data_IF_678447947739
#
_entry.id   IF_678447947739
#
_cell.length_a   1.000
_cell.length_b   1.000
_cell.length_c   1.000
_cell.angle_alpha   90.00
_cell.angle_beta   90.00
_cell.angle_gamma   90.00
#
_symmetry.space_group_name_H-M   'P 1'
#
loop_
_entity.id
_entity.type
_entity.pdbx_description
1 polymer ?
#
# COMPACT_ATOMS: atom_id res chain seq x y z
N UNK A 1 5.08 -6.04 -4.85
CA UNK A 1 5.75 -5.13 -4.17
C UNK A 1 4.70 -3.83 -5.05
N UNK A 2 4.38 -2.95 -4.39
CA UNK A 2 3.46 -2.26 -4.57
C UNK A 2 3.72 -0.83 -5.01
N UNK A 3 4.97 -0.48 -4.78
CA UNK A 3 5.87 0.77 -4.82
C UNK A 3 6.22 0.98 -6.32
N UNK A 4 6.03 0.74 -7.12
CA UNK A 4 6.46 0.87 -8.63
C UNK A 4 5.92 0.20 -9.62
N UNK A 5 5.62 0.69 -10.74
CA UNK A 5 5.00 0.43 -12.18
C UNK A 5 3.68 -0.15 -12.30
N UNK A 6 3.68 -1.28 -12.41
CA UNK A 6 2.06 -1.85 -12.25
C UNK A 6 1.25 -1.86 -10.70
N UNK A 7 2.23 -2.42 -9.95
CA UNK A 7 1.30 -1.97 -8.64
C UNK A 7 1.16 -0.82 -8.11
N UNK A 8 1.70 0.08 -8.02
CA UNK A 8 1.62 1.58 -8.22
C UNK A 8 0.21 1.80 -8.78
N UNK A 9 0.27 1.59 -10.44
CA UNK A 9 -1.36 2.31 -11.00
C UNK A 9 -1.96 1.62 -10.66
N UNK A 10 -1.72 -0.05 -10.31
CA UNK A 10 -3.54 -0.34 -9.58
C UNK A 10 -3.58 0.22 -8.63
N UNK A 11 -2.81 0.41 -7.56
CA UNK A 11 -3.33 0.79 -6.07
C UNK A 11 -3.89 2.27 -6.36
N UNK A 12 -3.76 3.06 -7.40
CA UNK A 12 -3.99 4.32 -7.73
C UNK A 12 -5.74 3.98 -8.05
N UNK A 13 -5.74 3.28 -9.00
CA UNK A 13 -6.78 2.78 -9.65
C UNK A 13 -7.98 2.17 -8.81
N UNK A 14 -7.24 1.40 -7.96
CA UNK A 14 -8.36 0.64 -6.74
C UNK A 14 -8.97 1.67 -6.05
N UNK A 15 -8.19 3.08 -5.61
CA UNK A 15 -8.28 3.89 -4.48
C UNK A 15 -9.21 4.83 -5.15
N UNK A 16 -9.00 4.96 -6.48
CA UNK A 16 -9.64 5.90 -7.12
C UNK A 16 -11.27 5.51 -7.24
N UNK A 17 -11.32 4.02 -7.50
CA UNK A 17 -12.87 3.28 -7.40
C UNK A 17 -13.24 3.21 -5.70
N UNK A 18 -12.64 3.61 -4.83
CA UNK A 18 -13.43 4.10 -3.33
C UNK A 18 -13.21 3.08 -2.72
N UNK A 19 -11.65 2.21 -3.17
CA UNK A 19 -11.14 0.93 -2.16
C UNK A 19 -9.83 1.85 -1.27
N UNK A 20 -9.94 1.54 0.18
CA UNK A 20 -8.92 1.19 0.78
C UNK A 20 -7.46 0.75 0.52
N UNK A 21 -6.30 0.78 0.17
CA UNK A 21 -5.22 0.23 -0.61
C UNK A 21 -4.13 0.49 0.68
N UNK A 22 -3.14 -0.67 0.72
CA UNK A 22 -2.48 -0.83 1.54
C UNK A 22 -1.65 -1.05 0.01
N UNK A 23 -0.65 -0.70 0.23
CA UNK A 23 1.09 -0.87 -0.45
C UNK A 23 1.86 -1.41 0.44
N UNK A 24 2.62 -2.13 0.24
CA UNK A 24 3.65 -2.91 0.54
C UNK A 24 5.25 -2.71 -0.55
N UNK A 25 6.39 -2.39 -0.02
CA UNK A 25 8.03 -2.17 -0.68
C UNK A 25 8.80 -2.40 0.30
N UNK A 26 10.38 -2.09 -0.18
CA UNK A 26 11.45 -1.98 0.28
C UNK A 26 12.48 -0.45 0.35
N UNK A 27 11.62 -0.14 -0.94
CA UNK A 27 11.92 1.39 -1.17
C UNK A 27 10.60 2.31 -0.42
N UNK A 28 11.20 2.55 0.86
CA UNK A 28 10.06 3.36 1.53
C UNK A 28 9.50 5.04 0.75
N UNK A 29 10.69 5.83 0.09
CA UNK A 29 10.37 7.04 -0.60
C UNK A 29 9.31 6.98 -1.78
N UNK A 30 9.63 5.98 -2.01
CA UNK A 30 8.48 5.95 -3.70
C UNK A 30 7.01 5.13 -2.72
N UNK A 31 6.75 4.81 -1.94
CA UNK A 31 5.88 4.47 -1.37
C UNK A 31 5.07 5.64 -0.83
N UNK A 32 6.25 6.68 -0.15
CA UNK A 32 5.62 7.94 0.67
C UNK A 32 5.16 8.89 -0.36
N UNK A 33 5.90 8.79 -2.10
CA UNK A 33 5.62 9.21 -3.29
C UNK A 33 3.81 9.06 -3.79
N UNK A 34 3.96 8.04 -3.87
CA UNK A 34 2.79 7.00 -4.04
C UNK A 34 1.60 7.51 -3.30
N UNK A 35 1.65 7.54 -1.91
CA UNK A 35 0.75 7.88 -1.32
C UNK A 35 0.59 9.66 -1.04
N UNK A 36 1.38 10.91 -1.39
CA UNK A 36 0.97 11.49 -1.42
C UNK A 36 0.54 12.18 -2.83
N UNK A 37 0.51 11.77 -3.64
CA UNK A 37 -0.42 11.75 -5.34
C UNK A 37 -1.66 11.39 -4.94
N UNK A 38 -1.90 9.93 -4.38
CA UNK A 38 -2.88 9.93 -3.83
C UNK A 38 -3.99 10.65 -3.11
N UNK A 39 -3.14 11.12 -1.93
CA UNK A 39 -3.48 12.18 -0.86
C UNK A 39 -4.26 13.34 -1.67
N UNK A 40 -2.90 14.18 -2.75
CA UNK A 40 -3.86 14.96 -3.81
C UNK A 40 -4.96 14.61 -3.88
N UNK A 41 -5.65 13.37 -4.76
CA UNK A 41 -6.64 13.51 -5.35
C UNK A 41 -7.33 13.16 -4.03
N UNK A 42 -7.41 13.17 -3.07
CA UNK A 42 -8.68 12.65 -1.76
C UNK A 42 -8.89 11.19 -1.75
N UNK A 43 -7.60 10.25 -2.14
CA UNK A 43 -7.63 8.84 -1.81
C UNK A 43 -7.20 8.10 -0.88
N UNK A 44 -7.80 7.08 -0.37
CA UNK A 44 -7.46 6.60 0.66
C UNK A 44 -6.15 5.54 0.38
N UNK A 45 -5.11 5.73 0.37
CA UNK A 45 -4.03 4.83 0.32
C UNK A 45 -2.66 4.59 1.59
N UNK A 46 -2.28 3.64 2.00
CA UNK A 46 -1.88 4.08 3.22
C UNK A 46 -0.38 3.07 2.71
N UNK A 47 0.54 2.98 3.31
CA UNK A 47 1.81 2.05 2.91
C UNK A 47 2.67 1.36 4.07
N UNK A 48 3.04 0.25 3.77
CA UNK A 48 4.21 -0.52 5.10
C UNK A 48 5.33 -0.57 4.00
N UNK A 49 6.45 -0.72 4.81
CA UNK A 49 8.22 -0.72 4.55
C UNK A 49 7.93 -2.39 4.45
N UNK A 50 8.35 -3.26 3.94
CA UNK A 50 8.27 -4.39 4.13
C UNK A 50 9.01 -4.85 2.85
N UNK A 51 10.31 -6.18 2.88
CA UNK A 51 10.19 -7.09 1.89
C UNK A 51 9.98 -8.36 2.44
N UNK A 52 9.36 -8.80 0.96
CA UNK A 52 8.33 -9.45 0.78
C UNK A 52 9.06 -11.32 0.84
N UNK A 53 10.63 -11.29 1.05
CA UNK A 53 11.38 -12.11 1.07
C UNK A 53 11.46 -12.94 2.42
N UNK A 54 10.60 -11.70 3.32
CA UNK A 54 11.41 -12.14 4.72
C UNK A 54 9.34 -12.18 5.33
N UNK A 55 9.58 -13.77 6.11
CA UNK A 55 8.26 -14.20 6.39
C UNK A 55 7.50 -13.51 7.47
N UNK A 56 8.61 -12.88 7.88
CA UNK A 56 7.98 -11.76 9.20
C UNK A 56 7.33 -11.08 8.56
N UNK A 57 8.45 -9.76 7.83
CA UNK A 57 7.45 -8.76 7.15
C UNK A 57 6.20 -8.99 6.51
N UNK A 58 6.57 -10.23 5.67
CA UNK A 58 4.91 -10.78 5.43
C UNK A 58 3.89 -10.60 6.29
N UNK A 59 4.05 -11.36 7.32
CA UNK A 59 2.88 -11.66 8.42
C UNK A 59 2.65 -9.70 9.29
N UNK A 60 3.94 -8.94 9.14
CA UNK A 60 3.45 -8.11 9.70
C UNK A 60 2.62 -7.34 9.01
N UNK A 61 2.68 -7.13 7.37
CA UNK A 61 1.97 -6.49 6.36
C UNK A 61 0.15 -6.87 6.75
N UNK A 62 0.34 -8.26 6.74
CA UNK A 62 -1.07 -8.52 6.65
C UNK A 62 -1.39 -8.41 7.73
N UNK A 63 -1.33 -8.59 9.06
CA UNK A 63 -1.61 -7.73 10.45
C UNK A 63 -1.76 -6.21 10.67
N UNK A 64 -0.72 -5.51 10.01
CA UNK A 64 -0.84 -4.06 9.60
C UNK A 64 -2.58 -3.52 8.42
N UNK A 65 -2.53 -3.91 7.73
CA UNK A 65 -3.36 -3.99 7.08
C UNK A 65 -4.65 -4.35 7.28
N UNK A 66 -5.11 -5.49 8.21
CA UNK A 66 -6.38 -5.85 9.36
C UNK A 66 -6.24 -5.00 10.00
N UNK A 67 -5.48 -4.57 11.06
CA UNK A 67 -5.77 -3.15 12.08
C UNK A 67 -6.19 -2.07 11.48
N UNK A 68 -5.60 -1.55 10.14
CA UNK A 68 -6.21 -0.43 9.35
C UNK A 68 -7.51 -0.56 9.12
N UNK A 69 -7.79 -1.42 8.20
CA UNK A 69 -8.49 -1.45 7.63
C UNK A 69 -10.05 -2.32 7.94
N UNK A 70 -9.48 -2.91 9.01
CA UNK A 70 -10.46 -4.18 9.97
C UNK A 70 -10.87 -5.81 9.17
N UNK A 71 -9.92 -5.54 7.92
CA UNK A 71 -10.36 -6.81 6.99
C UNK A 71 -9.36 -6.55 5.45
N UNK A 72 -9.21 -7.80 4.99
CA UNK A 72 -8.91 -8.07 3.27
C UNK A 72 -9.34 -8.51 2.51
N UNK A 73 -9.96 -7.93 1.39
CA UNK A 73 -10.78 -8.22 0.65
C UNK A 73 -10.16 -8.95 -0.83
#
# INVERSE_FOLDING_TARGET
>A
GGGNGIGAATALLFARHGANVLINGTNEERLKELVNEGAEEGLAIKYVVADVSVEEDCINTVNRCVEEFGGID
#
